data_IF_733844217048
#
_entry.id   IF_733844217048
#
_cell.length_a   1.000
_cell.length_b   1.000
_cell.length_c   1.000
_cell.angle_alpha   90.00
_cell.angle_beta   90.00
_cell.angle_gamma   90.00
#
_symmetry.space_group_name_H-M   'P 1'
#
loop_
_entity.id
_entity.type
_entity.pdbx_description
1 polymer ?
#
# COMPACT_ATOMS: atom_id res chain seq x y z
N UNK A 1 -23.82 -6.81 3.90
CA UNK A 1 -22.95 -5.68 2.80
C UNK A 1 -22.08 -4.98 3.91
N UNK A 2 -22.05 -4.17 4.87
CA UNK A 2 -21.36 -3.38 5.91
C UNK A 2 -20.11 -4.07 5.81
N UNK A 3 -20.15 -5.14 6.72
CA UNK A 3 -18.28 -6.18 6.41
C UNK A 3 -17.72 -6.53 5.49
N UNK A 4 -18.77 -6.64 4.13
CA UNK A 4 -17.80 -6.95 2.87
C UNK A 4 -17.33 -5.76 2.29
N UNK A 5 -18.07 -4.61 2.16
CA UNK A 5 -17.50 -3.66 2.36
C UNK A 5 -16.56 -2.85 2.84
N UNK A 6 -16.39 -3.21 4.28
CA UNK A 6 -14.97 -2.97 4.90
C UNK A 6 -13.86 -3.55 4.97
N UNK A 7 -13.62 -5.41 4.38
CA UNK A 7 -12.75 -5.78 3.99
C UNK A 7 -12.15 -5.64 2.36
N UNK A 8 -13.45 -5.06 1.24
CA UNK A 8 -13.17 -4.38 0.75
C UNK A 8 -12.12 -3.31 0.17
N UNK A 9 -12.25 -2.29 1.11
CA UNK A 9 -11.70 -1.19 1.16
C UNK A 9 -10.43 -1.39 1.98
N UNK A 10 -10.24 -2.31 2.74
CA UNK A 10 -9.15 -2.77 3.23
C UNK A 10 -8.16 -3.32 2.74
N UNK A 11 -8.33 -4.04 1.27
CA UNK A 11 -7.69 -4.84 0.51
C UNK A 11 -7.25 -3.63 -0.68
N UNK A 12 -7.85 -2.41 -0.54
CA UNK A 12 -7.89 -1.65 -1.88
C UNK A 12 -6.10 -1.34 -2.17
N UNK A 13 -4.86 -0.80 -0.93
CA UNK A 13 -4.25 -0.77 -1.39
C UNK A 13 -3.04 -2.01 -2.17
N UNK A 14 -3.39 -3.11 -1.38
CA UNK A 14 -3.27 -3.97 -1.11
C UNK A 14 -3.32 -4.70 -3.20
N UNK A 15 -4.86 -4.52 -3.57
CA UNK A 15 -5.26 -5.16 -4.85
C UNK A 15 -4.36 -3.50 -6.19
N UNK A 16 -4.48 -2.65 -5.41
CA UNK A 16 -3.68 -1.93 -6.53
C UNK A 16 -1.89 -1.91 -6.68
N UNK A 17 -1.10 -2.67 -5.46
CA UNK A 17 -0.39 -2.75 -5.24
C UNK A 17 0.20 -4.02 -6.28
N UNK A 18 -0.37 -5.34 -6.40
CA UNK A 18 -0.97 -6.60 -6.96
C UNK A 18 -0.88 -5.98 -8.62
N UNK A 19 -1.99 -4.91 -8.93
CA UNK A 19 -2.39 -4.80 -10.09
C UNK A 19 -1.11 -3.78 -10.70
N UNK A 20 -0.35 -3.56 -10.16
CA UNK A 20 0.91 -2.85 -10.54
C UNK A 20 1.68 -3.73 -10.82
N UNK A 21 2.42 -4.70 -9.82
CA UNK A 21 3.42 -5.93 -9.71
C UNK A 21 2.86 -6.39 -11.52
N UNK A 22 1.52 -6.68 -11.25
CA UNK A 22 1.24 -7.40 -12.28
C UNK A 22 1.44 -6.87 -13.98
N UNK A 23 0.97 -5.83 -14.03
CA UNK A 23 1.49 -4.59 -15.17
C UNK A 23 2.98 -4.82 -15.72
N UNK A 24 3.53 -4.73 -14.43
CA UNK A 24 4.91 -4.55 -14.43
C UNK A 24 5.78 -5.84 -14.97
N UNK A 25 5.40 -6.94 -14.66
CA UNK A 25 6.14 -8.39 -15.08
C UNK A 25 6.04 -8.80 -16.55
N UNK A 26 4.43 -8.10 -16.73
CA UNK A 26 4.06 -8.74 -18.12
C UNK A 26 4.75 -9.03 -19.11
N UNK A 27 5.39 -10.17 -20.14
CA UNK A 27 5.89 -10.40 -20.95
C UNK A 27 5.32 -9.53 -22.08
N UNK A 28 4.33 -8.79 -22.25
CA UNK A 28 4.09 -8.44 -23.63
C UNK A 28 4.06 -7.17 -23.71
N UNK A 29 4.79 -6.73 -22.47
CA UNK A 29 5.45 -5.01 -21.85
C UNK A 29 6.92 -5.32 -22.36
N UNK A 30 7.27 -5.45 -22.84
CA UNK A 30 9.12 -5.85 -23.19
C UNK A 30 9.67 -4.60 -23.05
N UNK A 31 9.87 -4.11 -22.08
CA UNK A 31 11.23 -3.61 -20.94
C UNK A 31 10.81 -3.71 -19.64
N UNK A 32 11.31 -4.83 -18.69
CA UNK A 32 11.43 -4.54 -17.60
C UNK A 32 12.09 -3.21 -17.05
N UNK A 33 11.45 -2.13 -17.08
CA UNK A 33 11.61 -0.75 -16.65
C UNK A 33 11.76 -0.48 -15.65
N UNK A 34 13.41 -0.90 -15.20
CA UNK A 34 13.47 -0.97 -13.97
C UNK A 34 13.25 0.64 -13.29
N UNK A 35 12.95 1.61 -14.29
CA UNK A 35 12.67 2.75 -13.73
C UNK A 35 11.33 3.30 -13.21
N UNK A 36 10.31 2.32 -13.81
CA UNK A 36 9.00 2.26 -13.26
C UNK A 36 8.51 1.93 -12.36
N UNK A 37 9.47 0.81 -11.56
CA UNK A 37 9.51 0.24 -10.45
C UNK A 37 9.76 1.30 -9.59
N UNK A 38 11.14 1.72 -9.36
CA UNK A 38 12.02 2.45 -8.65
C UNK A 38 10.73 4.05 -8.70
N UNK A 39 10.02 4.22 -9.75
CA UNK A 39 9.27 5.15 -9.52
C UNK A 39 7.78 5.11 -8.64
N UNK A 40 7.38 3.53 -8.84
CA UNK A 40 6.42 2.99 -8.16
C UNK A 40 7.31 2.84 -6.59
N UNK A 41 8.18 2.86 -6.56
CA UNK A 41 9.26 2.81 -4.75
C UNK A 41 8.35 3.86 -4.39
N UNK A 42 9.43 5.26 -4.91
CA UNK A 42 9.86 6.26 -4.15
C UNK A 42 8.20 6.67 -4.18
N UNK A 43 7.14 6.66 -4.95
CA UNK A 43 6.11 7.92 -5.17
C UNK A 43 4.76 6.78 -4.80
N UNK A 44 4.23 5.97 -5.35
CA UNK A 44 3.19 5.23 -5.58
C UNK A 44 2.75 3.97 -4.07
N UNK A 45 4.13 3.56 -3.54
CA UNK A 45 3.49 2.64 -2.30
C UNK A 45 4.15 3.62 -1.28
N UNK A 46 4.17 4.69 -0.96
CA UNK A 46 4.36 5.69 0.10
C UNK A 46 3.44 6.21 0.04
N UNK A 47 2.42 6.66 -1.26
CA UNK A 47 0.99 7.47 -0.76
C UNK A 47 0.02 6.40 -1.20
N UNK A 48 0.36 4.47 -1.49
CA UNK A 48 -0.72 3.89 -1.07
C UNK A 48 -0.76 3.39 0.39
N UNK A 49 0.53 3.70 1.06
CA UNK A 49 0.34 3.33 2.46
C UNK A 49 -0.50 4.19 3.39
N UNK A 50 -0.04 5.57 2.84
CA UNK A 50 -0.75 6.90 3.50
C UNK A 50 -1.79 6.72 3.07
N UNK A 51 -2.60 6.62 1.90
CA UNK A 51 -4.01 6.31 1.65
C UNK A 51 -4.65 4.75 2.62
N UNK A 52 -3.99 4.08 2.80
CA UNK A 52 -4.12 3.26 3.89
C UNK A 52 -4.79 3.28 5.11
N UNK A 53 -3.89 4.25 5.36
CA UNK A 53 -4.18 5.40 6.78
C UNK A 53 -5.20 6.16 6.81
N UNK A 54 -5.71 6.46 5.68
CA UNK A 54 -6.49 7.59 5.65
C UNK A 54 -7.85 6.47 5.35
N UNK A 55 -8.34 5.42 4.48
CA UNK A 55 -9.52 4.57 4.89
C UNK A 55 -9.72 3.94 5.79
N UNK A 56 -8.45 3.67 6.56
CA UNK A 56 -8.68 2.60 7.61
C UNK A 56 -9.63 3.59 8.86
N UNK A 57 -9.36 5.07 8.79
CA UNK A 57 -10.26 5.93 9.65
C UNK A 57 -11.52 5.82 9.43
N UNK A 58 -12.07 6.16 7.59
CA UNK A 58 -13.21 6.00 7.25
C UNK A 58 -14.09 4.64 7.49
N UNK A 59 -13.74 3.51 7.68
CA UNK A 59 -13.94 1.99 7.93
C UNK A 59 -13.84 2.00 9.84
N UNK A 60 -13.88 2.59 10.12
CA UNK A 60 -13.58 2.46 11.91
C UNK A 60 -12.59 1.13 11.92
N UNK A 61 -11.43 0.79 10.95
CA UNK A 61 -10.55 -0.04 11.10
C UNK A 61 -9.43 -0.30 12.12
N UNK A 62 -8.90 -1.39 12.47
CA UNK A 62 -7.63 -1.27 12.96
C UNK A 62 -6.16 -0.91 11.83
N UNK A 63 -5.53 -0.03 12.73
CA UNK A 63 -4.48 0.65 12.08
C UNK A 63 -3.22 -0.80 11.76
N UNK A 64 -2.99 -1.67 12.80
CA UNK A 64 -2.45 -2.52 12.50
C UNK A 64 -2.58 -3.23 11.70
N UNK A 65 -4.07 -3.91 11.63
CA UNK A 65 -4.40 -4.66 10.75
C UNK A 65 -4.20 -4.50 9.12
N UNK A 66 -4.56 -2.96 8.96
CA UNK A 66 -4.64 -2.40 7.49
C UNK A 66 -3.24 -2.53 7.25
N UNK A 67 -2.16 -1.98 7.83
CA UNK A 67 -1.16 -1.56 7.49
C UNK A 67 -0.25 -2.95 7.67
N UNK A 68 -0.47 -4.19 8.67
CA UNK A 68 0.21 -5.54 7.89
C UNK A 68 -0.41 -6.60 6.82
N UNK A 69 -1.78 -5.66 6.27
CA UNK A 69 -2.53 -5.99 5.12
C UNK A 69 -0.92 -5.98 4.05
N UNK A 70 -0.64 -4.23 4.10
CA UNK A 70 -0.39 -3.58 3.41
C UNK A 70 1.22 -3.73 3.09
N UNK A 71 1.90 -4.14 4.32
CA UNK A 71 3.01 -5.20 3.88
C UNK A 71 3.12 -6.30 3.56
N UNK A 72 2.33 -6.89 3.57
CA UNK A 72 2.51 -8.36 3.56
C UNK A 72 2.19 -8.18 1.74
N UNK A 73 1.08 -7.41 1.04
CA UNK A 73 1.28 -6.87 -0.60
C UNK A 73 2.23 -6.47 -0.40
N UNK A 74 2.80 -5.91 0.06
CA UNK A 74 4.35 -5.05 -0.28
C UNK A 74 5.56 -6.25 -0.68
N UNK A 75 5.81 -6.90 0.37
CA UNK A 75 6.74 -8.27 0.45
C UNK A 75 6.63 -8.94 -0.61
N UNK A 76 5.38 -9.70 -0.87
CA UNK A 76 4.78 -10.13 -2.35
C UNK A 76 5.19 -9.86 -3.71
N UNK A 77 5.51 -8.49 -3.89
CA UNK A 77 5.86 -7.98 -4.79
C UNK A 77 7.13 -7.99 -4.63
N UNK A 78 8.36 -7.45 -3.37
CA UNK A 78 9.22 -7.58 -3.46
C UNK A 78 10.04 -8.92 -3.86
N UNK A 79 9.50 -9.60 -3.26
CA UNK A 79 9.73 -11.91 -3.66
C UNK A 79 9.73 -11.68 -5.21
N UNK A 80 8.37 -11.23 -5.81
CA UNK A 80 8.47 -11.74 -6.81
C UNK A 80 9.57 -10.54 -8.27
N UNK A 81 10.04 -9.40 -7.57
CA UNK A 81 10.74 -8.37 -8.62
C UNK A 81 12.34 -8.92 -7.99
N UNK A 82 12.08 -9.35 -7.03
CA UNK A 82 14.02 -9.68 -6.57
C UNK A 82 14.31 -8.73 -6.15
N UNK A 83 13.93 -7.61 -5.66
CA UNK A 83 14.54 -6.48 -5.26
C UNK A 83 14.80 -6.37 -4.13
N UNK A 84 16.18 -6.71 -3.06
CA UNK A 84 16.22 -6.95 -1.92
C UNK A 84 16.71 -5.84 -1.39
N UNK A 85 16.92 -4.40 -1.91
CA UNK A 85 17.16 -3.25 -1.58
C UNK A 85 15.87 -2.45 -1.26
N UNK A 86 14.76 -3.10 -1.76
CA UNK A 86 13.60 -2.06 -1.41
C UNK A 86 13.05 -2.21 0.16
N UNK A 87 13.39 -3.46 0.63
CA UNK A 87 13.43 -3.45 2.32
C UNK A 87 13.48 -2.59 3.10
N UNK A 88 14.37 -1.70 2.75
CA UNK A 88 14.85 -0.57 3.67
C UNK A 88 13.71 0.62 3.81
N UNK A 89 12.77 0.48 2.62
CA UNK A 89 11.65 1.55 2.33
C UNK A 89 10.63 1.22 3.75
N UNK A 90 10.33 -0.24 3.81
CA UNK A 90 9.08 -0.73 4.80
C UNK A 90 8.78 0.40 6.11
N UNK A 91 9.81 0.40 6.96
CA UNK A 91 9.74 1.49 7.63
C UNK A 91 9.26 2.65 7.69
N UNK A 92 9.83 3.37 6.58
CA UNK A 92 9.15 4.51 5.68
C UNK A 92 7.81 4.37 5.37
N UNK A 93 7.32 3.66 4.39
CA UNK A 93 5.69 3.23 4.22
C UNK A 93 5.08 3.13 5.64
N UNK A 94 5.32 2.32 6.69
CA UNK A 94 4.53 2.22 7.59
C UNK A 94 4.47 3.76 8.66
N UNK A 95 5.49 4.40 9.01
CA UNK A 95 5.53 5.53 9.25
C UNK A 95 4.22 6.35 8.56
N UNK A 96 4.27 6.87 6.96
CA UNK A 96 3.25 7.02 6.01
C UNK A 96 2.19 6.47 6.02
N UNK A 97 2.07 5.54 6.30
CA UNK A 97 0.33 4.89 6.89
C UNK A 97 0.21 5.52 8.16
N UNK A 98 0.80 5.30 9.41
CA UNK A 98 0.56 5.99 10.31
C UNK A 98 0.33 7.62 10.62
N UNK A 99 0.80 8.60 9.93
CA UNK A 99 0.16 9.69 9.68
C UNK A 99 -0.85 10.01 8.54
N UNK A 100 -0.91 8.85 7.72
CA UNK A 100 -2.51 8.97 6.93
C UNK A 100 -3.40 9.06 8.06
N UNK A 101 -3.10 7.67 8.98
CA UNK A 101 -4.44 7.52 10.12
C UNK A 101 -4.36 8.57 11.22
N UNK A 102 -3.30 9.58 11.42
CA UNK A 102 -3.75 9.71 12.43
C UNK A 102 -3.95 11.35 11.98
N UNK A 103 -3.76 12.15 10.88
CA UNK A 103 -4.09 12.89 10.71
C UNK A 103 -5.68 13.03 10.07
N UNK A 104 -5.98 12.08 9.54
CA UNK A 104 -7.83 11.79 9.06
C UNK A 104 -8.51 11.24 10.13
N UNK A 105 -7.82 10.96 10.93
CA UNK A 105 -8.39 10.48 12.12
C UNK A 105 -9.28 11.50 13.40
N UNK A 106 -7.91 13.07 13.32
CA UNK A 106 -7.93 13.91 13.63
C UNK A 106 -8.88 15.27 12.91
N UNK A 107 -9.24 15.44 11.51
CA UNK A 107 -9.77 16.06 10.76
C UNK A 107 -11.29 15.33 10.77
N UNK A 108 -11.08 13.76 10.55
CA UNK A 108 -12.73 13.35 9.59
C UNK A 108 -13.72 12.86 11.32
N UNK A 109 -12.76 12.37 12.16
CA UNK A 109 -13.28 11.90 13.56
C UNK A 109 -13.65 12.79 14.70
N UNK A 110 -13.09 14.45 14.51
CA UNK A 110 -12.91 15.47 15.40
C UNK A 110 -14.44 15.11 16.52
N UNK A 111 -14.04 14.70 17.70
CA UNK A 111 -14.49 14.83 19.01
C UNK A 111 -13.73 15.84 19.46
#
# INVERSE_FOLDING_TARGET
>A
MKKVFRVLNLLTPGIAIIVIGYYSISPNFLHIDHSLFILALLFLFPLLFLLQGVVTVLIDGSIFVALGVSVLAFLVILLAWMNSSAFVYIPVYFVLGYVGYWISRKILKKK
#
